data_IF_939897725919
#
_entry.id   IF_939897725919
#
_cell.length_a   1.000
_cell.length_b   1.000
_cell.length_c   1.000
_cell.angle_alpha   90.00
_cell.angle_beta   90.00
_cell.angle_gamma   90.00
#
_symmetry.space_group_name_H-M   'P 1'
#
loop_
_entity.id
_entity.type
_entity.pdbx_description
1 polymer ?
#
# COMPACT_ATOMS: atom_id res chain seq x y z
N UNK A 1 -31.64 -63.78 2.97
CA UNK A 1 -31.28 -62.98 2.04
C UNK A 1 -31.07 -61.38 2.70
N UNK A 2 -29.78 -60.84 3.32
CA UNK A 2 -29.83 -59.64 3.83
C UNK A 2 -29.46 -58.63 2.70
N UNK A 3 -30.53 -57.42 3.27
CA UNK A 3 -30.01 -56.31 2.77
C UNK A 3 -29.08 -55.70 3.12
N UNK A 4 -28.18 -55.22 2.60
CA UNK A 4 -27.42 -54.33 3.25
C UNK A 4 -27.18 -52.86 2.75
N UNK A 5 -27.65 -52.17 3.94
CA UNK A 5 -27.86 -50.27 3.46
C UNK A 5 -26.61 -50.29 3.73
N UNK A 6 -25.70 -49.22 2.98
CA UNK A 6 -24.65 -48.46 2.75
C UNK A 6 -25.35 -47.22 3.19
N UNK A 7 -24.96 -46.56 4.29
CA UNK A 7 -25.29 -45.40 4.93
C UNK A 7 -23.66 -44.54 4.70
N UNK A 8 -24.39 -43.80 3.70
CA UNK A 8 -22.98 -42.41 3.51
C UNK A 8 -23.35 -42.26 4.18
N UNK A 9 -21.65 -41.63 5.22
CA UNK A 9 -21.71 -40.82 5.95
C UNK A 9 -20.84 -39.71 5.20
N UNK A 10 -21.81 -38.78 5.11
CA UNK A 10 -21.59 -37.29 4.54
C UNK A 10 -20.26 -36.49 5.56
N UNK A 11 -19.11 -36.69 5.45
CA UNK A 11 -18.27 -36.08 6.48
C UNK A 11 -18.39 -34.68 6.24
N UNK A 12 -18.62 -33.96 6.77
CA UNK A 12 -18.65 -31.84 6.59
C UNK A 12 -17.12 -32.13 7.11
N UNK A 13 -16.38 -31.51 6.45
CA UNK A 13 -15.27 -30.98 6.31
C UNK A 13 -15.47 -29.24 6.86
N UNK A 14 -15.38 -29.22 7.76
CA UNK A 14 -15.40 -28.03 8.42
C UNK A 14 -14.29 -27.11 7.84
N UNK A 15 -14.31 -26.22 6.67
CA UNK A 15 -13.67 -25.62 5.87
C UNK A 15 -13.57 -24.24 7.29
N UNK A 16 -12.59 -24.39 8.23
CA UNK A 16 -12.40 -23.16 8.88
C UNK A 16 -12.46 -21.91 8.05
N UNK A 17 -12.75 -20.62 8.17
CA UNK A 17 -12.76 -19.36 7.20
C UNK A 17 -11.10 -19.15 7.54
N UNK A 18 -9.99 -19.50 6.26
CA UNK A 18 -9.12 -18.82 6.34
C UNK A 18 -9.02 -17.24 6.66
N UNK A 19 -9.30 -16.55 7.93
CA UNK A 19 -9.32 -15.08 7.67
C UNK A 19 -8.27 -14.71 6.97
N UNK A 20 -8.68 -14.03 6.13
CA UNK A 20 -7.45 -13.58 5.21
C UNK A 20 -6.76 -12.13 6.04
N UNK A 21 -5.80 -12.21 6.71
CA UNK A 21 -5.03 -11.14 7.53
C UNK A 21 -4.99 -9.71 6.51
N UNK A 22 -5.72 -9.25 6.93
CA UNK A 22 -5.51 -7.58 5.74
C UNK A 22 -4.02 -6.71 6.89
N UNK A 23 -3.08 -6.69 6.19
CA UNK A 23 -1.84 -5.56 6.21
C UNK A 23 -1.99 -4.39 6.03
N UNK A 24 -1.95 -3.25 6.50
CA UNK A 24 -1.35 -2.07 6.04
C UNK A 24 -0.64 -1.84 6.83
N UNK A 25 0.33 -0.42 5.69
CA UNK A 25 1.43 0.04 6.03
C UNK A 25 0.87 1.69 5.86
N UNK A 26 0.99 2.26 7.15
CA UNK A 26 0.79 3.53 6.55
C UNK A 26 2.06 4.43 6.63
N UNK A 27 2.36 5.46 5.70
CA UNK A 27 3.30 6.87 5.72
C UNK A 27 2.04 8.21 6.00
N UNK A 28 3.17 8.88 6.81
CA UNK A 28 2.73 10.26 6.85
C UNK A 28 3.74 11.05 6.70
N UNK A 29 4.04 11.86 5.82
CA UNK A 29 5.47 12.32 5.39
C UNK A 29 4.85 14.23 5.27
N UNK A 30 5.88 14.93 6.13
CA UNK A 30 5.75 16.51 5.75
C UNK A 30 5.90 16.71 4.56
N UNK A 31 5.00 17.23 4.04
CA UNK A 31 6.14 18.31 2.95
C UNK A 31 6.53 18.94 2.34
N UNK A 32 7.36 19.71 3.80
CA UNK A 32 8.62 20.30 4.31
C UNK A 32 9.64 19.00 3.81
N UNK A 33 9.52 18.19 4.30
CA UNK A 33 10.63 17.15 4.55
C UNK A 33 10.98 16.63 2.94
N UNK A 34 9.68 16.88 1.87
CA UNK A 34 9.98 15.78 0.49
C UNK A 34 10.40 16.71 -0.19
N UNK A 35 11.85 16.20 -0.87
CA UNK A 35 13.11 16.92 -1.47
C UNK A 35 12.67 16.83 -3.22
N UNK A 36 12.24 15.20 -3.17
CA UNK A 36 11.61 14.79 -4.83
C UNK A 36 10.53 13.85 -4.76
N UNK A 37 9.82 13.60 -6.19
CA UNK A 37 9.41 12.19 -5.64
C UNK A 37 8.95 11.84 -7.60
N UNK A 38 9.44 10.78 -7.75
CA UNK A 38 9.91 10.14 -8.98
C UNK A 38 9.08 8.85 -9.43
N UNK A 39 8.43 7.85 -10.31
CA UNK A 39 8.26 6.69 -10.82
C UNK A 39 8.84 6.13 -10.91
N UNK A 40 9.90 5.27 -10.31
CA UNK A 40 10.90 3.76 -10.64
C UNK A 40 10.66 3.01 -11.78
N UNK A 41 11.55 2.66 -12.29
CA UNK A 41 11.31 2.13 -13.95
C UNK A 41 10.54 1.00 -13.85
N UNK A 42 9.30 0.83 -14.24
CA UNK A 42 8.26 -0.46 -14.37
C UNK A 42 8.90 -1.32 -15.53
N UNK A 43 9.09 -3.11 -15.14
CA UNK A 43 9.66 -3.98 -16.15
C UNK A 43 8.09 -4.60 -16.04
N UNK A 44 8.34 -5.03 -17.05
CA UNK A 44 6.64 -5.90 -17.22
C UNK A 44 6.45 -7.19 -15.82
N UNK A 45 4.93 -7.09 -15.51
CA UNK A 45 4.72 -7.56 -14.21
C UNK A 45 5.20 -7.50 -13.01
N UNK A 46 6.14 -6.01 -12.58
CA UNK A 46 6.18 -5.89 -11.91
C UNK A 46 5.26 -5.05 -11.18
N UNK A 47 5.18 -4.48 -9.62
CA UNK A 47 4.69 -3.78 -9.24
C UNK A 47 4.92 -1.94 -9.51
N UNK A 48 4.39 -1.27 -10.29
CA UNK A 48 4.56 0.17 -10.21
C UNK A 48 5.66 0.81 -8.49
N UNK A 49 6.42 1.22 -9.24
CA UNK A 49 7.38 1.98 -7.57
C UNK A 49 7.18 3.55 -7.76
N UNK A 50 6.64 4.07 -6.50
CA UNK A 50 6.87 5.45 -6.39
C UNK A 50 8.16 5.50 -5.29
N UNK A 51 8.97 6.73 -5.72
CA UNK A 51 10.41 6.87 -5.06
C UNK A 51 10.40 8.21 -4.84
N UNK A 52 9.92 8.14 -3.33
CA UNK A 52 9.64 9.56 -2.87
C UNK A 52 11.69 9.48 -1.40
N UNK A 53 12.09 11.31 -2.05
CA UNK A 53 13.58 11.58 -1.61
C UNK A 53 12.83 12.39 -0.75
N UNK A 54 13.40 11.76 0.59
CA UNK A 54 13.51 12.96 2.02
C UNK A 54 14.77 13.70 2.44
N UNK A 55 14.72 14.96 3.25
CA UNK A 55 15.30 15.25 3.51
C UNK A 55 15.62 14.64 4.99
N UNK A 56 16.45 14.50 5.79
CA UNK A 56 16.65 14.19 7.34
C UNK A 56 17.09 15.30 8.45
N UNK A 57 17.18 14.95 9.42
CA UNK A 57 17.83 15.51 10.27
C UNK A 57 19.26 16.07 10.35
N UNK A 58 19.62 15.06 9.46
CA UNK A 58 21.21 14.73 9.69
C UNK A 58 21.63 15.34 7.97
N UNK A 59 20.80 16.11 7.62
CA UNK A 59 20.77 16.85 6.21
C UNK A 59 21.58 15.57 5.24
N UNK A 60 21.42 14.59 5.27
CA UNK A 60 21.53 13.32 4.37
C UNK A 60 20.02 13.27 3.76
N UNK A 61 20.02 13.10 2.63
CA UNK A 61 18.75 12.45 2.03
C UNK A 61 18.35 10.92 1.89
N UNK A 62 16.82 10.41 2.67
CA UNK A 62 16.96 9.21 2.47
C UNK A 62 15.80 8.90 1.00
N UNK A 63 15.90 7.71 0.92
CA UNK A 63 15.06 7.55 -0.55
C UNK A 63 14.12 6.12 -0.07
N UNK A 64 12.59 6.60 0.17
CA UNK A 64 11.39 5.93 0.90
C UNK A 64 10.95 5.04 -0.72
N UNK A 65 10.65 3.71 -0.88
CA UNK A 65 10.38 3.41 -2.10
C UNK A 65 8.94 2.89 -1.60
N UNK A 66 7.68 3.10 -2.57
CA UNK A 66 6.31 2.63 -2.11
C UNK A 66 6.00 1.29 -3.54
N UNK A 67 5.34 0.74 -3.69
CA UNK A 67 5.14 0.04 -4.31
C UNK A 67 3.51 -0.63 -4.74
N UNK A 68 2.71 -0.91 -5.96
CA UNK A 68 1.71 -0.93 -6.10
C UNK A 68 1.22 -1.70 -7.42
N UNK A 69 0.05 -2.84 -7.17
CA UNK A 69 -0.21 -3.07 -8.50
C UNK A 69 -1.00 -2.61 -9.22
N UNK A 70 -1.54 -1.14 -8.45
CA UNK A 70 -2.17 0.11 -9.33
C UNK A 70 -1.57 1.01 -9.73
N UNK A 71 -1.78 1.77 -10.78
CA UNK A 71 -1.36 3.25 -10.69
C UNK A 71 -0.57 4.31 -10.19
N UNK A 72 0.51 4.59 -10.06
CA UNK A 72 0.72 5.68 -9.05
C UNK A 72 0.85 7.08 -9.86
N UNK A 73 0.28 7.06 -10.69
CA UNK A 73 0.71 8.92 -11.28
C UNK A 73 0.02 10.01 -10.24
N UNK A 74 -1.28 9.90 -10.18
CA UNK A 74 -1.79 10.68 -9.00
C UNK A 74 -1.38 10.54 -7.88
N UNK A 75 -1.09 9.65 -7.28
CA UNK A 75 -0.29 9.72 -5.93
C UNK A 75 1.04 10.66 -5.94
N UNK A 76 1.67 10.11 -6.77
CA UNK A 76 2.51 10.87 -7.67
C UNK A 76 2.64 12.59 -7.50
N UNK A 77 1.46 12.81 -7.84
CA UNK A 77 0.98 14.64 -8.49
C UNK A 77 0.72 14.94 -7.02
N UNK A 78 -0.06 14.40 -6.60
CA UNK A 78 -0.55 14.72 -5.22
C UNK A 78 0.50 14.77 -4.39
N UNK A 79 2.16 14.58 -4.02
CA UNK A 79 3.25 14.45 -3.27
C UNK A 79 3.41 15.80 -4.16
N UNK A 80 3.99 15.73 -5.53
CA UNK A 80 4.58 16.64 -6.11
C UNK A 80 4.27 18.18 -6.15
N UNK A 81 2.84 18.12 -5.38
CA UNK A 81 2.30 19.54 -5.20
C UNK A 81 2.30 19.85 -3.91
N UNK A 82 2.86 18.75 -2.63
CA UNK A 82 2.75 18.89 -1.08
C UNK A 82 4.68 19.84 -1.00
N UNK A 83 5.57 19.10 -2.01
CA UNK A 83 6.98 19.48 -1.67
C UNK A 83 7.04 20.85 -1.46
N UNK A 84 7.63 21.23 -0.06
CA UNK A 84 7.87 22.18 0.56
C UNK A 84 7.34 22.49 1.27
N UNK A 85 6.03 22.20 1.31
CA UNK A 85 4.79 22.91 1.74
C UNK A 85 4.78 22.50 3.92
N UNK A 86 4.83 23.72 4.47
CA UNK A 86 4.91 23.22 6.14
C UNK A 86 3.69 23.20 6.98
N UNK A 87 2.65 23.61 5.42
CA UNK A 87 1.46 23.38 6.02
C UNK A 87 0.64 22.05 5.92
N UNK A 88 0.71 21.23 5.27
CA UNK A 88 0.58 19.57 5.09
C UNK A 88 1.26 18.77 5.35
N UNK A 89 0.80 17.36 4.96
CA UNK A 89 1.31 16.10 5.01
C UNK A 89 0.95 15.10 3.96
N UNK A 90 1.53 14.44 3.58
CA UNK A 90 0.99 13.19 2.58
C UNK A 90 0.45 12.16 3.81
N UNK A 91 -0.32 11.79 3.67
CA UNK A 91 -1.10 10.33 3.93
C UNK A 91 -1.04 9.27 2.79
N UNK A 92 0.33 8.23 2.80
CA UNK A 92 -0.02 6.49 1.98
C UNK A 92 -0.33 5.82 2.80
N UNK A 93 -1.72 5.24 2.35
CA UNK A 93 -2.07 3.86 2.53
C UNK A 93 -1.33 2.74 1.92
N UNK A 94 -0.86 1.86 2.40
CA UNK A 94 -0.73 0.62 1.36
C UNK A 94 -1.31 -0.56 2.16
N UNK A 95 -2.18 -1.54 1.00
CA UNK A 95 -2.42 -3.00 1.62
C UNK A 95 -1.40 -3.64 0.56
N UNK A 96 -0.78 -4.46 1.73
CA UNK A 96 0.29 -5.74 1.79
C UNK A 96 -0.39 -6.63 1.53
N UNK A 97 -1.48 -7.32 1.88
CA UNK A 97 -2.07 -8.22 1.69
C UNK A 97 -3.54 -8.37 0.31
N UNK A 98 -3.04 -7.47 -0.72
CA UNK A 98 -4.51 -7.12 -1.14
C UNK A 98 -4.75 -8.05 -2.34
N UNK A 99 -5.46 -8.63 -2.90
CA UNK A 99 -5.98 -9.06 -4.11
C UNK A 99 -5.96 -8.75 -5.68
N UNK A 100 -4.85 -8.91 -5.81
CA UNK A 100 -4.02 -8.30 -6.54
C UNK A 100 -2.09 -9.43 -7.16
N UNK A 101 -2.08 -8.97 -8.16
CA UNK A 101 -1.12 -9.91 -8.99
C UNK A 101 0.34 -10.24 -7.88
N UNK A 102 0.78 -8.84 -7.47
CA UNK A 102 1.86 -8.89 -6.36
C UNK A 102 1.21 -8.88 -4.53
N UNK A 103 0.17 -8.57 -4.62
CA UNK A 103 -0.48 -8.51 -3.63
C UNK A 103 -0.16 -7.20 -2.53
N UNK A 104 0.43 -6.17 -3.40
CA UNK A 104 0.67 -4.81 -2.95
C UNK A 104 -0.39 -3.75 -3.91
N UNK A 105 -1.46 -2.60 -3.24
CA UNK A 105 -2.05 -1.70 -3.61
C UNK A 105 -1.50 -0.71 -2.77
N UNK A 106 -1.85 0.42 -3.28
CA UNK A 106 -1.86 1.74 -2.64
C UNK A 106 -3.30 2.00 -2.75
N UNK A 107 -4.03 1.97 -1.50
CA UNK A 107 -5.33 2.50 -1.48
C UNK A 107 -6.18 3.93 -0.57
N UNK A 108 -5.05 4.68 -0.80
CA UNK A 108 -4.80 5.94 -0.08
C UNK A 108 -3.44 6.78 -0.73
N UNK A 109 -3.83 7.73 -0.99
CA UNK A 109 -2.58 8.85 -1.32
C UNK A 109 -3.27 10.25 -1.25
N UNK A 110 -2.94 10.88 0.14
CA UNK A 110 -4.19 12.09 0.24
C UNK A 110 -3.22 13.26 1.37
N UNK A 111 -2.99 14.49 0.25
CA UNK A 111 -2.77 15.70 1.34
C UNK A 111 -3.68 16.37 2.09
N UNK A 112 -2.92 15.92 3.41
CA UNK A 112 -3.69 16.59 4.86
C UNK A 112 -3.10 17.45 5.26
N UNK A 113 -4.05 18.65 5.40
CA UNK A 113 -3.78 20.51 6.16
C UNK A 113 -3.16 19.81 7.27
N UNK A 114 -2.60 20.67 7.96
CA UNK A 114 -2.19 20.67 9.48
C UNK A 114 -2.74 21.68 9.91
N UNK A 115 -3.61 21.42 11.27
CA UNK A 115 -4.43 22.63 11.67
C UNK A 115 -3.72 23.37 12.62
N UNK A 116 -3.52 24.98 12.23
CA UNK A 116 -2.98 25.88 12.88
C UNK A 116 -3.55 26.39 14.11
N UNK A 117 -3.24 25.78 15.19
CA UNK A 117 -3.80 26.08 16.60
C UNK A 117 -3.27 27.00 17.20
#
# INVERSE_FOLDING_TARGET
>A
MIRLSIVVMFALTFASPASALQKFEEYRILGSEILSVRLGRQEVEDPATLIIELVTESSQSQELSIESDGGLDECKLTIDYAIGDKASYIEIRVHMTADTMNGVMVTECARISIPNY
#
